data_IF_364499866834
#
_entry.id   IF_364499866834
#
_cell.length_a   1.000
_cell.length_b   1.000
_cell.length_c   1.000
_cell.angle_alpha   90.00
_cell.angle_beta   90.00
_cell.angle_gamma   90.00
#
_symmetry.space_group_name_H-M   'P 1'
#
loop_
_entity.id
_entity.type
_entity.pdbx_description
1 polymer ?
#
# COMPACT_ATOMS: atom_id res chain seq x y z
N UNK A 1 13.81 19.07 4.51
CA UNK A 1 14.73 17.71 4.23
C UNK A 1 13.88 16.45 4.94
N UNK A 2 13.40 15.55 3.87
CA UNK A 2 12.90 14.94 4.13
C UNK A 2 13.75 13.30 4.51
N UNK A 3 13.85 12.80 5.30
CA UNK A 3 13.99 11.65 4.99
C UNK A 3 13.65 10.08 5.07
N UNK A 4 14.36 10.25 3.62
CA UNK A 4 13.48 9.17 2.44
C UNK A 4 13.83 7.65 2.80
N UNK A 5 14.97 7.54 3.53
CA UNK A 5 15.63 6.22 3.73
C UNK A 5 15.00 5.04 4.75
N UNK A 6 13.50 5.23 5.16
CA UNK A 6 12.66 4.68 5.56
C UNK A 6 11.47 3.95 5.07
N UNK A 7 10.81 4.85 4.41
CA UNK A 7 9.91 4.50 4.04
C UNK A 7 8.79 5.37 2.82
N UNK A 8 9.20 4.92 1.58
CA UNK A 8 8.99 5.36 0.66
C UNK A 8 7.36 5.02 -0.16
N UNK A 9 6.77 5.84 0.09
CA UNK A 9 5.38 6.30 -1.04
C UNK A 9 4.62 5.66 -1.96
N UNK A 10 3.67 5.28 -1.80
CA UNK A 10 2.07 5.09 -2.95
C UNK A 10 1.92 6.54 -2.45
N UNK A 11 1.22 7.07 -3.63
CA UNK A 11 0.68 8.57 -3.61
C UNK A 11 -0.84 7.95 -3.53
N UNK A 12 -1.09 6.63 -3.02
CA UNK A 12 -2.61 5.87 -2.14
C UNK A 12 -2.37 5.52 -0.97
N UNK A 13 -2.78 5.56 -0.15
CA UNK A 13 -2.78 5.37 1.38
C UNK A 13 -2.17 3.75 2.11
N UNK A 14 -1.44 3.40 1.39
CA UNK A 14 -0.81 2.04 1.42
C UNK A 14 0.19 2.16 2.16
N UNK A 15 1.20 1.17 3.30
CA UNK A 15 2.27 0.65 3.24
C UNK A 15 2.63 0.09 2.40
N UNK A 16 4.28 -0.46 1.70
CA UNK A 16 4.05 -1.53 1.08
C UNK A 16 5.66 -2.04 1.74
N UNK A 17 5.78 -3.26 1.36
CA UNK A 17 7.46 -3.59 1.91
C UNK A 17 8.18 -3.59 0.51
N UNK A 18 9.43 -2.79 0.58
CA UNK A 18 9.79 -2.71 -0.20
C UNK A 18 10.44 -3.87 -1.51
N UNK A 19 10.73 -4.93 -0.46
CA UNK A 19 11.61 -6.28 -1.38
C UNK A 19 10.58 -7.31 -1.76
N UNK A 20 9.46 -7.44 -1.46
CA UNK A 20 8.29 -7.95 -1.91
C UNK A 20 7.67 -6.96 -3.08
N UNK A 21 7.85 -6.32 -3.60
CA UNK A 21 7.88 -5.72 -4.96
C UNK A 21 7.99 -6.71 -5.74
N UNK A 22 7.28 -7.14 -6.98
CA UNK A 22 7.11 -8.01 -8.16
C UNK A 22 6.44 -7.89 -9.06
N UNK A 23 6.95 -7.80 -10.67
CA UNK A 23 5.76 -7.58 -11.44
C UNK A 23 6.72 -7.67 -12.82
N UNK A 24 5.83 -8.20 -14.14
CA UNK A 24 6.53 -8.59 -15.15
C UNK A 24 5.66 -7.62 -16.55
N UNK A 25 6.25 -7.25 -17.11
CA UNK A 25 5.56 -6.14 -17.93
C UNK A 25 6.10 -7.03 -19.61
N UNK A 26 4.88 -6.61 -20.51
CA UNK A 26 5.24 -7.09 -21.91
C UNK A 26 4.77 -5.65 -22.84
N UNK A 27 4.95 -5.60 -24.11
CA UNK A 27 4.52 -4.69 -24.86
C UNK A 27 2.75 -5.15 -25.30
N UNK A 28 2.53 -4.11 -25.16
CA UNK A 28 1.09 -3.94 -26.04
C UNK A 28 0.53 -3.13 -26.98
N UNK A 29 0.66 -3.04 -28.13
CA UNK A 29 0.67 -1.99 -29.36
C UNK A 29 1.91 -0.75 -28.78
N UNK A 30 1.50 0.27 -29.10
CA UNK A 30 2.48 1.58 -28.92
C UNK A 30 2.59 1.72 -27.16
N UNK A 31 2.19 1.09 -26.68
CA UNK A 31 2.34 0.85 -24.67
C UNK A 31 2.62 -0.20 -24.28
N UNK A 32 2.68 -0.72 -23.24
CA UNK A 32 3.40 -1.40 -22.08
C UNK A 32 2.04 -1.55 -21.23
N UNK A 33 2.11 -3.13 -21.26
CA UNK A 33 1.16 -3.35 -19.80
C UNK A 33 2.19 -4.10 -18.79
N UNK A 34 1.69 -4.07 -17.62
CA UNK A 34 2.47 -4.26 -16.47
C UNK A 34 1.56 -5.48 -15.31
N UNK A 35 1.79 -5.87 -15.16
CA UNK A 35 1.06 -6.76 -13.62
C UNK A 35 2.57 -6.81 -12.73
N UNK A 36 1.79 -6.99 -11.68
CA UNK A 36 2.63 -7.35 -10.67
C UNK A 36 1.74 -7.37 -9.05
N UNK A 37 2.72 -7.45 -7.58
CA UNK A 37 2.57 -7.41 -6.32
C UNK A 37 3.37 -7.10 -5.69
N UNK A 38 2.75 -6.52 -4.50
CA UNK A 38 3.38 -6.31 -3.06
C UNK A 38 2.95 -6.82 -1.87
N UNK A 39 3.44 -6.59 -0.92
CA UNK A 39 3.11 -7.35 0.66
C UNK A 39 2.98 -6.03 0.85
N UNK A 40 1.71 -5.32 1.20
CA UNK A 40 1.03 -4.06 2.00
C UNK A 40 -0.07 -4.00 2.86
N UNK A 41 0.30 -3.07 4.20
CA UNK A 41 -0.51 -2.77 4.32
C UNK A 41 -1.76 -1.02 3.89
N UNK A 42 -2.88 -1.61 3.88
CA UNK A 42 -3.89 -0.20 3.46
C UNK A 42 -5.19 -0.16 4.27
N UNK A 43 -5.67 0.67 4.60
CA UNK A 43 -7.26 1.06 4.96
C UNK A 43 -8.54 0.39 4.15
N UNK A 44 -9.47 -0.25 4.88
CA UNK A 44 -10.52 -0.33 4.36
C UNK A 44 -11.74 0.19 5.17
N UNK A 45 -12.59 1.15 4.65
CA UNK A 45 -13.79 0.59 5.40
C UNK A 45 -15.33 0.20 5.09
N UNK A 46 -15.55 -0.35 5.94
CA UNK A 46 -16.31 -1.67 5.53
C UNK A 46 -17.87 -1.63 6.79
N UNK A 47 -18.69 -1.00 6.65
CA UNK A 47 -20.23 -1.04 7.29
C UNK A 47 -19.70 0.48 8.58
N UNK A 48 -19.08 1.18 7.70
CA UNK A 48 -18.79 2.40 9.15
C UNK A 48 -17.42 2.25 9.77
N UNK A 49 -17.03 0.54 9.76
CA UNK A 49 -15.95 0.49 10.64
C UNK A 49 -14.10 0.79 9.53
N UNK A 50 -13.46 1.52 10.26
CA UNK A 50 -12.34 1.24 9.43
C UNK A 50 -11.24 0.35 10.11
N UNK A 51 -10.61 -0.64 8.98
CA UNK A 51 -9.75 -1.31 9.42
C UNK A 51 -8.36 -1.35 8.67
N UNK A 52 -7.18 -1.67 9.34
CA UNK A 52 -6.13 -2.16 8.61
C UNK A 52 -6.19 -3.27 7.81
N UNK A 53 -6.10 -3.48 6.31
CA UNK A 53 -5.62 -4.44 6.09
C UNK A 53 -4.82 -5.01 5.57
N UNK A 54 -4.11 -6.15 5.33
CA UNK A 54 -2.64 -6.25 5.67
C UNK A 54 -2.66 -7.70 4.64
N UNK A 55 -1.58 -7.88 3.74
CA UNK A 55 -1.30 -8.90 2.84
C UNK A 55 -1.38 -8.34 1.43
N UNK A 56 -1.31 -8.94 0.47
CA UNK A 56 -0.77 -8.59 -0.79
C UNK A 56 -1.31 -7.79 -1.86
N UNK A 57 -0.93 -6.64 -2.03
CA UNK A 57 -1.77 -5.59 -3.40
C UNK A 57 -1.15 -5.95 -4.78
N UNK A 58 -2.05 -6.32 -5.42
CA UNK A 58 -1.97 -6.76 -6.91
C UNK A 58 -1.34 -4.66 -7.31
N UNK A 59 -0.76 -4.95 -8.34
CA UNK A 59 0.07 -3.69 -9.04
C UNK A 59 -0.23 -4.09 -10.50
N UNK A 60 -1.05 -2.71 -11.16
CA UNK A 60 -1.21 -3.11 -12.83
C UNK A 60 -1.24 -2.21 -13.32
N UNK A 61 -1.20 -1.79 -14.84
CA UNK A 61 -1.60 -0.82 -15.71
C UNK A 61 -1.58 -1.70 -17.10
N UNK A 62 -2.44 -1.14 -18.04
CA UNK A 62 -2.54 -1.84 -18.99
C UNK A 62 -2.24 -0.78 -20.33
N UNK A 63 -1.66 0.31 -19.45
CA UNK A 63 -1.26 1.81 -20.80
C UNK A 63 -0.61 2.34 -20.16
N UNK A 64 0.64 1.54 -19.80
CA UNK A 64 2.04 2.39 -19.91
C UNK A 64 2.88 2.88 -20.40
N UNK A 65 3.24 4.42 -20.75
CA UNK A 65 3.65 5.07 -21.94
C UNK A 65 5.04 4.44 -22.77
N UNK A 66 5.81 4.02 -21.48
CA UNK A 66 7.16 3.59 -21.44
C UNK A 66 7.24 2.43 -20.27
N UNK A 67 8.35 1.53 -20.73
CA UNK A 67 8.64 0.43 -19.63
C UNK A 67 9.06 0.87 -18.55
N UNK A 68 9.07 0.40 -17.43
CA UNK A 68 9.34 0.30 -15.85
C UNK A 68 10.60 -0.26 -16.01
N UNK A 69 11.92 0.15 -15.02
CA UNK A 69 12.92 -0.36 -15.11
C UNK A 69 12.44 -1.74 -13.21
N UNK A 70 12.17 -3.04 -13.89
CA UNK A 70 11.69 -4.25 -13.29
C UNK A 70 12.60 -4.41 -12.08
N UNK A 71 13.99 -3.92 -11.76
CA UNK A 71 15.08 -3.99 -11.13
C UNK A 71 15.08 -3.14 -9.73
N UNK A 72 13.88 -1.89 -10.03
CA UNK A 72 13.95 -0.83 -8.83
C UNK A 72 12.54 -0.79 -8.12
N UNK A 73 12.14 -1.49 -7.16
CA UNK A 73 10.80 -1.46 -6.49
C UNK A 73 10.11 0.34 -6.92
N UNK A 74 10.94 1.09 -5.95
CA UNK A 74 10.88 2.80 -6.61
C UNK A 74 10.53 3.37 -7.82
N UNK A 75 10.86 2.84 -8.70
CA UNK A 75 10.72 2.98 -10.04
C UNK A 75 9.29 2.27 -10.42
N UNK A 76 8.99 0.84 -9.95
CA UNK A 76 7.76 0.13 -10.25
C UNK A 76 6.53 0.83 -9.00
N UNK A 77 6.87 1.51 -8.08
CA UNK A 77 5.56 2.28 -7.56
C UNK A 77 5.41 3.76 -8.12
N UNK A 78 6.51 4.21 -8.41
CA UNK A 78 6.27 5.29 -9.50
C UNK A 78 5.65 5.71 -10.75
N UNK A 79 4.91 4.87 -10.78
CA UNK A 79 4.31 4.37 -12.61
C UNK A 79 3.05 4.35 -12.15
N UNK A 80 2.01 5.02 -13.02
CA UNK A 80 0.90 5.27 -12.78
C UNK A 80 -0.14 3.90 -12.83
N UNK A 81 0.32 2.81 -11.77
CA UNK A 81 -0.31 1.58 -11.71
C UNK A 81 -1.60 2.07 -10.75
N UNK A 82 -2.75 1.11 -11.67
CA UNK A 82 -3.89 0.94 -10.19
C UNK A 82 -3.94 -0.18 -9.41
N UNK A 83 -3.65 0.24 -8.11
CA UNK A 83 -3.87 -0.53 -6.86
C UNK A 83 -5.21 -0.49 -6.70
N UNK A 84 -6.26 -0.03 -7.00
CA UNK A 84 -7.62 -0.23 -6.66
C UNK A 84 -8.47 -1.84 -6.73
N UNK A 85 -8.13 -3.05 -7.98
CA UNK A 85 -8.16 -4.09 -8.35
C UNK A 85 -7.19 -5.19 -7.54
N UNK A 86 -7.97 -5.70 -6.51
CA UNK A 86 -7.33 -6.61 -6.10
C UNK A 86 -5.76 -6.53 -4.87
N UNK A 87 -6.28 -7.03 -3.75
CA UNK A 87 -5.31 -6.85 -2.92
C UNK A 87 -5.98 -8.37 -2.02
N UNK A 88 -5.31 -8.79 -1.60
CA UNK A 88 -5.78 -10.60 -0.93
C UNK A 88 -5.61 -10.21 0.75
N UNK A 89 -6.58 -9.92 1.33
CA UNK A 89 -6.38 -9.27 2.50
C UNK A 89 -6.38 -10.54 3.21
N UNK A 90 -5.10 -10.70 3.85
CA UNK A 90 -4.63 -11.76 4.46
C UNK A 90 -4.83 -11.58 6.04
N UNK A 91 -4.94 -10.19 6.59
CA UNK A 91 -4.73 -9.81 7.72
C UNK A 91 -5.61 -8.62 8.13
N UNK A 92 -6.08 -8.37 9.04
CA UNK A 92 -6.47 -7.26 9.59
C UNK A 92 -6.24 -6.64 11.27
N UNK A 93 -6.25 -5.56 11.35
CA UNK A 93 -6.03 -4.91 12.39
C UNK A 93 -7.43 -3.96 12.67
N UNK A 94 -7.68 -3.75 13.89
CA UNK A 94 -9.01 -3.08 14.42
C UNK A 94 -8.21 -1.73 15.14
N UNK A 95 -7.61 -1.77 15.43
CA UNK A 95 -6.71 -0.57 16.39
C UNK A 95 -6.32 -1.40 17.65
N UNK A 96 -6.32 -2.27 17.77
CA UNK A 96 -6.22 -3.38 18.91
C UNK A 96 -5.36 -4.51 18.92
N UNK A 97 -6.19 -5.13 18.04
CA UNK A 97 -6.09 -6.44 17.76
C UNK A 97 -5.57 -6.89 16.33
N UNK A 98 -4.93 -7.35 16.04
CA UNK A 98 -4.79 -8.68 14.75
C UNK A 98 -5.30 -9.47 14.98
N UNK A 99 -5.75 -9.84 13.58
CA UNK A 99 -6.60 -11.11 13.07
C UNK A 99 -6.34 -11.81 11.59
N UNK A 100 -5.79 -12.57 11.56
CA UNK A 100 -5.44 -12.58 9.75
C UNK A 100 -4.74 -14.21 9.76
N UNK A 101 -3.23 -14.80 9.27
CA UNK A 101 -2.96 -15.50 8.66
C UNK A 101 -2.41 -16.11 10.32
N UNK A 102 -2.88 -17.63 9.90
CA UNK A 102 -2.36 -18.80 11.21
C UNK A 102 -1.10 -19.18 10.77
N UNK A 103 -0.45 -18.94 9.70
CA UNK A 103 1.23 -19.59 9.81
C UNK A 103 1.45 -18.49 10.24
N UNK A 104 2.63 -18.71 11.44
CA UNK A 104 2.93 -18.17 12.26
C UNK A 104 4.54 -16.82 11.76
N UNK A 105 5.41 -17.56 10.11
CA UNK A 105 5.83 -17.00 9.82
C UNK A 105 5.25 -16.05 8.56
N UNK A 106 4.42 -16.18 8.74
CA UNK A 106 3.49 -15.07 7.47
C UNK A 106 2.63 -13.90 8.76
N UNK A 107 2.04 -14.20 9.70
CA UNK A 107 1.53 -13.41 10.28
C UNK A 107 2.80 -12.41 11.26
N UNK A 108 4.36 -13.17 10.87
CA UNK A 108 5.35 -12.39 11.83
C UNK A 108 6.02 -11.22 10.40
N UNK A 109 5.71 -11.88 9.26
CA UNK A 109 6.03 -10.65 8.85
C UNK A 109 4.72 -9.49 8.42
N UNK A 110 3.49 -9.94 8.50
CA UNK A 110 2.65 -9.12 8.57
C UNK A 110 2.83 -7.71 10.01
N UNK A 111 2.64 -8.72 11.01
CA UNK A 111 3.55 -7.82 12.25
C UNK A 111 4.61 -7.13 11.86
N UNK A 112 5.35 -7.10 10.98
CA UNK A 112 6.54 -6.57 11.04
C UNK A 112 6.26 -5.23 10.49
N UNK A 113 5.17 -5.66 9.30
CA UNK A 113 5.18 -4.64 9.04
C UNK A 113 3.98 -3.55 9.09
N UNK A 114 2.83 -4.67 10.21
CA UNK A 114 2.21 -3.60 10.94
C UNK A 114 2.93 -2.08 11.72
N UNK A 115 3.91 -2.97 12.67
CA UNK A 115 4.46 -2.54 13.63
C UNK A 115 5.56 -1.11 12.92
N UNK A 116 6.08 -0.93 12.06
CA UNK A 116 6.38 -0.20 11.35
C UNK A 116 5.42 1.11 11.24
N UNK A 117 4.60 0.48 10.62
CA UNK A 117 3.51 1.88 10.70
C UNK A 117 2.96 2.59 12.09
N UNK A 118 2.70 1.56 13.15
CA UNK A 118 2.00 2.00 14.44
C UNK A 118 2.94 2.91 14.36
N UNK A 119 4.15 2.77 14.89
CA UNK A 119 5.83 3.41 14.99
C UNK A 119 5.84 5.11 14.48
N UNK A 120 4.72 5.52 12.93
CA UNK A 120 4.86 5.80 12.42
C UNK A 120 3.59 7.29 12.59
N UNK A 121 2.58 5.90 12.86
CA UNK A 121 0.89 6.82 12.92
C UNK A 121 0.69 6.08 14.33
N UNK A 122 0.93 6.21 15.41
CA UNK A 122 0.06 5.63 16.50
C UNK A 122 -1.39 5.74 16.68
N UNK A 123 -1.93 6.87 15.70
CA UNK A 123 -2.93 7.24 15.94
C UNK A 123 -4.07 7.24 14.34
N UNK A 124 -5.04 7.38 14.47
CA UNK A 124 -5.44 7.89 12.44
C UNK A 124 -5.73 9.38 12.74
N UNK A 125 -5.38 9.96 12.31
CA UNK A 125 -5.15 11.61 12.06
C UNK A 125 -6.39 11.87 11.84
N UNK A 126 -6.78 13.19 12.50
CA UNK A 126 -8.08 13.64 12.47
C UNK A 126 -8.72 14.34 11.39
N UNK A 127 -9.73 13.82 11.20
CA UNK A 127 -10.64 14.11 10.30
C UNK A 127 -10.43 13.00 8.90
N UNK A 128 -9.66 11.52 9.22
CA UNK A 128 -9.87 10.45 8.23
C UNK A 128 -10.81 10.08 7.93
N UNK A 129 -11.50 9.98 6.89
CA UNK A 129 -12.95 9.78 6.34
C UNK A 129 -12.85 8.16 5.51
N UNK A 130 -11.94 7.60 5.74
CA UNK A 130 -11.42 6.21 4.88
C UNK A 130 -10.10 6.33 3.65
N UNK A 131 -10.00 7.22 3.61
CA UNK A 131 -8.26 7.77 2.90
C UNK A 131 -7.55 8.74 3.58
N UNK A 132 -6.20 8.49 3.48
CA UNK A 132 -5.24 9.57 3.83
C UNK A 132 -5.28 10.68 3.21
N UNK A 133 -5.79 11.72 3.41
CA UNK A 133 -5.46 12.76 2.79
C UNK A 133 -5.52 14.08 4.25
N UNK A 134 -4.43 14.62 3.48
CA UNK A 134 -3.94 15.96 3.66
C UNK A 134 -5.02 16.84 3.56
N UNK A 135 -5.59 17.01 5.13
CA UNK A 135 -7.10 17.84 5.16
C UNK A 135 -6.00 18.88 5.47
N UNK A 136 -6.40 20.03 4.48
CA UNK A 136 -6.12 21.52 4.53
C UNK A 136 -6.83 22.11 5.68
N UNK A 137 -6.08 22.66 7.38
CA UNK A 137 -7.39 23.05 8.28
C UNK A 137 -8.08 24.27 7.60
N UNK A 138 -9.38 24.02 7.80
CA UNK A 138 -10.41 25.11 7.90
C UNK A 138 -9.67 26.30 8.42
N UNK A 139 -9.48 27.16 7.90
CA UNK A 139 -9.30 28.09 8.92
C UNK A 139 -10.35 29.12 9.26
N UNK A 140 -10.03 29.37 10.70
CA UNK A 140 -11.12 29.95 11.70
C UNK A 140 -12.40 30.64 11.16
N UNK A 141 -13.69 30.01 10.52
CA UNK A 141 -14.52 31.31 10.44
C UNK A 141 -14.89 31.80 11.48
#
# INVERSE_FOLDING_TARGET
MIREDKFLISRKPFAVDLPTVTGTQHPRGDRYAFSGTADALWFRRQNGVTRACIGTLKLWSHYLPKPINLDDPHNILAADLDGRYGGDCQGRWDGVRYWGAQEPEVQEQHLAILRQMLNHYPALPAGYDGWWTFQTPKGPS
#
